data_IF_112002693262
#
_entry.id   IF_112002693262
#
_cell.length_a   1.000
_cell.length_b   1.000
_cell.length_c   1.000
_cell.angle_alpha   90.00
_cell.angle_beta   90.00
_cell.angle_gamma   90.00
#
_symmetry.space_group_name_H-M   'P 1'
#
loop_
_entity.id
_entity.type
_entity.pdbx_description
1 polymer ?
#
# COMPACT_ATOMS: atom_id res chain seq x y z
N UNK A 1 3.92 -26.03 15.08
CA UNK A 1 4.27 -26.06 13.17
C UNK A 1 5.16 -24.47 13.01
N UNK A 2 6.78 -24.31 12.26
CA UNK A 2 6.91 -23.19 12.05
C UNK A 2 5.85 -23.16 10.15
N UNK A 3 4.98 -22.43 10.23
CA UNK A 3 3.76 -21.90 8.91
C UNK A 3 4.96 -21.49 8.07
N UNK A 4 4.26 -22.05 6.73
CA UNK A 4 5.75 -21.29 5.35
C UNK A 4 5.59 -20.05 5.33
N UNK A 5 6.91 -19.55 5.02
CA UNK A 5 7.51 -18.18 5.40
C UNK A 5 7.42 -17.93 3.67
N UNK A 6 6.18 -16.95 3.40
CA UNK A 6 6.60 -16.53 2.07
C UNK A 6 7.12 -15.27 1.77
N UNK A 7 8.38 -14.92 0.86
CA UNK A 7 8.51 -14.13 0.67
C UNK A 7 7.56 -13.34 -0.71
N UNK A 8 7.67 -11.84 -0.83
CA UNK A 8 6.80 -10.85 -1.52
C UNK A 8 7.85 -9.66 -1.51
N UNK A 9 8.12 -9.03 -3.04
CA UNK A 9 8.49 -8.10 -3.09
C UNK A 9 7.08 -7.14 -3.58
N UNK A 10 7.75 -6.01 -2.60
CA UNK A 10 6.32 -4.91 -2.86
C UNK A 10 7.49 -4.14 -3.53
N UNK A 11 6.87 -3.09 -4.21
CA UNK A 11 7.58 -2.03 -4.62
C UNK A 11 6.20 -1.05 -4.02
N UNK A 12 6.52 0.33 -4.44
CA UNK A 12 6.10 1.58 -4.39
C UNK A 12 6.13 2.27 -5.13
N UNK A 13 5.49 3.01 -5.89
CA UNK A 13 5.24 3.64 -7.54
C UNK A 13 4.42 5.28 -7.54
N UNK A 14 4.65 6.12 -7.66
CA UNK A 14 3.72 7.57 -7.74
C UNK A 14 4.65 8.50 -7.91
N UNK A 15 4.38 9.78 -7.97
CA UNK A 15 5.07 11.10 -8.01
C UNK A 15 6.01 11.14 -6.96
N UNK A 16 6.74 12.09 -6.92
CA UNK A 16 7.74 12.81 -6.14
C UNK A 16 6.98 13.97 -5.19
N UNK A 17 6.87 13.22 -3.96
CA UNK A 17 6.58 13.93 -2.81
C UNK A 17 4.79 13.62 -2.34
N UNK A 18 4.79 12.45 -3.11
CA UNK A 18 2.82 11.81 -2.67
C UNK A 18 2.68 10.84 -1.60
N UNK A 19 4.17 10.18 -0.85
CA UNK A 19 4.69 9.99 0.71
C UNK A 19 4.94 8.34 0.45
N UNK A 20 5.56 8.47 -0.58
CA UNK A 20 5.94 6.98 -0.72
C UNK A 20 6.52 5.97 0.83
N UNK A 21 7.61 6.77 0.66
CA UNK A 21 8.52 7.02 1.88
C UNK A 21 7.97 7.16 3.49
N UNK A 22 7.12 7.87 3.60
CA UNK A 22 6.23 8.10 4.35
C UNK A 22 5.50 6.97 5.02
N UNK A 23 4.49 5.90 3.66
CA UNK A 23 4.10 5.24 3.84
C UNK A 23 5.15 4.00 4.66
N UNK A 24 5.81 3.83 3.93
CA UNK A 24 6.84 2.30 4.36
C UNK A 24 7.85 2.89 5.51
N UNK A 25 7.49 4.24 6.46
CA UNK A 25 8.71 4.48 7.17
C UNK A 25 7.16 4.15 8.54
N UNK A 26 6.28 4.67 7.84
CA UNK A 26 5.21 4.27 9.19
C UNK A 26 4.56 3.10 9.39
N UNK A 27 4.58 1.90 8.23
CA UNK A 27 4.67 0.63 7.85
C UNK A 27 5.25 0.05 9.19
N UNK A 28 6.44 0.35 8.74
CA UNK A 28 7.68 -1.07 9.63
C UNK A 28 7.82 -0.14 10.55
N UNK A 29 8.01 1.27 10.65
CA UNK A 29 8.97 1.52 12.20
C UNK A 29 7.66 2.38 12.93
N UNK A 30 6.42 2.52 12.52
CA UNK A 30 5.18 3.29 13.39
C UNK A 30 6.10 4.61 13.16
N UNK A 31 7.10 5.44 12.50
CA UNK A 31 7.35 6.69 12.51
C UNK A 31 6.37 7.49 11.33
N UNK A 32 6.45 8.79 11.95
CA UNK A 32 6.50 9.58 10.92
C UNK A 32 6.98 10.90 11.01
N UNK A 33 7.75 11.82 9.62
CA UNK A 33 8.49 12.77 9.63
C UNK A 33 7.79 13.83 8.93
N UNK A 34 7.44 14.98 9.38
CA UNK A 34 6.24 15.96 8.73
C UNK A 34 7.20 16.53 7.32
N UNK A 35 8.77 16.69 7.78
CA UNK A 35 9.25 17.63 6.57
C UNK A 35 10.15 16.61 5.99
N UNK A 36 10.16 15.23 5.59
CA UNK A 36 11.09 14.54 5.13
C UNK A 36 11.32 15.18 3.68
N UNK A 37 13.00 15.22 3.13
CA UNK A 37 13.44 15.10 2.46
C UNK A 37 12.65 14.64 1.24
N UNK A 38 13.06 14.72 -0.05
CA UNK A 38 12.51 13.82 -1.80
C UNK A 38 14.03 13.10 -1.18
N UNK A 39 12.83 11.67 -1.41
CA UNK A 39 14.45 10.52 -1.27
C UNK A 39 15.11 10.44 -2.65
N UNK A 40 16.16 9.99 -2.23
CA UNK A 40 17.72 10.26 -3.68
C UNK A 40 17.81 8.91 -4.08
N UNK A 41 17.62 8.12 -2.74
CA UNK A 41 18.14 7.10 -2.87
C UNK A 41 17.41 5.91 -3.09
N UNK A 42 17.27 4.70 -3.46
CA UNK A 42 16.61 3.81 -3.49
C UNK A 42 16.53 3.09 -2.23
N UNK A 43 15.81 2.51 -1.54
CA UNK A 43 16.25 1.85 0.06
C UNK A 43 15.69 0.43 0.06
N UNK A 44 16.01 -0.31 0.61
CA UNK A 44 15.01 -1.61 1.07
C UNK A 44 15.01 -1.89 2.53
N UNK A 45 14.00 -2.33 2.96
CA UNK A 45 13.33 -2.42 4.19
C UNK A 45 12.19 -3.99 4.26
N UNK A 46 12.43 -4.76 5.07
CA UNK A 46 11.52 -5.50 5.14
C UNK A 46 10.11 -5.70 6.15
N UNK A 47 9.17 -6.20 6.16
CA UNK A 47 8.52 -6.51 7.70
C UNK A 47 7.95 -8.37 6.99
N UNK A 48 7.89 -8.68 8.58
CA UNK A 48 6.67 -10.17 8.50
C UNK A 48 5.11 -9.80 9.25
N UNK A 49 4.73 -10.31 8.03
CA UNK A 49 3.31 -10.31 8.56
C UNK A 49 2.36 -11.71 9.32
N UNK A 50 2.37 -12.27 9.80
CA UNK A 50 1.38 -13.81 10.39
C UNK A 50 -0.02 -13.58 10.01
N UNK A 51 -0.36 -13.98 8.91
CA UNK A 51 -2.03 -14.84 8.29
C UNK A 51 -2.50 -15.85 9.52
N UNK A 52 -2.79 -15.69 10.76
CA UNK A 52 -3.03 -16.95 11.50
C UNK A 52 -3.82 -17.70 11.15
N UNK A 53 -4.86 -17.35 10.94
CA UNK A 53 -6.39 -17.95 10.28
C UNK A 53 -5.89 -18.82 9.28
N UNK A 54 -4.65 -18.26 8.62
CA UNK A 54 -4.22 -19.89 7.10
C UNK A 54 -2.92 -20.49 7.75
N UNK A 55 -2.72 -19.98 9.03
CA UNK A 55 -1.62 -20.85 9.57
C UNK A 55 -0.04 -20.54 8.27
N UNK A 56 0.13 -19.23 7.57
CA UNK A 56 0.75 -18.50 7.07
C UNK A 56 1.40 -17.19 7.44
N UNK A 57 2.51 -17.08 6.81
CA UNK A 57 3.29 -15.92 7.07
C UNK A 57 4.35 -15.60 5.88
N UNK A 58 3.81 -13.92 5.54
CA UNK A 58 4.65 -12.92 4.37
C UNK A 58 5.17 -12.58 5.35
N UNK A 59 6.92 -12.30 4.56
CA UNK A 59 7.88 -11.63 4.61
C UNK A 59 7.81 -10.36 3.38
N UNK A 60 7.54 -9.09 3.45
CA UNK A 60 7.32 -8.27 2.58
C UNK A 60 9.11 -8.00 2.35
N UNK A 61 9.71 -7.88 1.33
CA UNK A 61 10.69 -7.75 0.42
C UNK A 61 10.29 -5.68 0.07
N UNK A 62 10.36 -4.70 1.28
CA UNK A 62 9.92 -3.29 0.56
C UNK A 62 10.76 -2.46 0.19
N UNK A 63 10.63 -1.94 -1.37
CA UNK A 63 11.72 -1.30 -1.66
C UNK A 63 10.64 0.12 -2.09
N UNK A 64 11.42 0.70 -1.32
CA UNK A 64 11.06 2.54 -1.73
C UNK A 64 12.05 3.12 -2.98
N UNK A 65 11.40 3.48 -3.37
CA UNK A 65 11.64 3.99 -5.14
C UNK A 65 11.75 6.08 -4.77
N UNK A 66 12.55 6.39 -5.42
CA UNK A 66 12.76 7.54 -5.69
C UNK A 66 12.11 8.47 -6.70
N UNK A 67 10.99 8.96 -6.37
CA UNK A 67 9.52 9.21 -7.00
C UNK A 67 10.40 10.82 -8.18
N UNK A 68 11.61 10.96 -8.10
CA UNK A 68 11.70 12.07 -9.09
C UNK A 68 11.91 11.20 -10.61
N UNK A 69 11.81 12.15 -11.52
CA UNK A 69 11.31 11.75 -12.94
C UNK A 69 13.20 11.45 -13.45
N UNK A 70 13.57 12.01 -12.75
CA UNK A 70 15.21 11.96 -13.48
C UNK A 70 16.03 10.60 -13.14
N UNK A 71 15.39 9.71 -12.52
CA UNK A 71 15.52 8.38 -12.19
C UNK A 71 15.20 7.56 -13.26
N UNK A 72 13.65 7.84 -13.79
CA UNK A 72 12.61 6.90 -14.44
C UNK A 72 12.95 5.52 -15.14
N UNK A 73 14.62 5.92 -15.39
CA UNK A 73 15.46 4.74 -16.76
C UNK A 73 15.95 3.75 -15.96
N UNK A 74 16.16 4.53 -14.50
CA UNK A 74 16.61 2.83 -13.78
C UNK A 74 15.97 2.69 -13.15
N UNK A 75 14.81 3.28 -12.68
CA UNK A 75 13.84 2.40 -11.94
C UNK A 75 13.07 1.23 -12.09
N UNK A 76 12.96 1.14 -13.58
CA UNK A 76 12.69 -0.28 -13.97
C UNK A 76 13.32 -1.79 -13.27
N UNK A 77 14.55 -1.44 -13.13
CA UNK A 77 14.67 -2.82 -12.25
C UNK A 77 14.71 -2.95 -11.09
N UNK A 78 13.82 -1.84 -10.39
CA UNK A 78 13.48 -1.86 -8.91
C UNK A 78 12.21 -2.50 -8.75
N UNK A 79 11.42 -2.65 -10.18
CA UNK A 79 10.14 -3.33 -10.95
C UNK A 79 10.15 -4.56 -10.93
N UNK A 80 11.09 -4.71 -11.67
CA UNK A 80 11.66 -6.26 -11.60
C UNK A 80 10.58 -7.16 -10.73
N UNK A 81 10.19 -8.33 -11.15
CA UNK A 81 9.82 -9.62 -10.75
C UNK A 81 8.69 -8.76 -9.09
N UNK A 82 8.32 -7.75 -8.84
CA UNK A 82 7.81 -7.15 -8.06
C UNK A 82 5.92 -8.33 -7.87
N UNK A 83 5.95 -8.88 -6.57
CA UNK A 83 4.60 -9.26 -6.29
C UNK A 83 3.92 -8.66 -6.13
N UNK A 84 3.75 -6.94 -5.32
CA UNK A 84 3.08 -6.31 -5.01
C UNK A 84 3.23 -5.00 -5.08
N UNK A 85 2.62 -4.37 -6.54
CA UNK A 85 2.50 -2.78 -6.33
C UNK A 85 1.59 -1.95 -6.31
N UNK A 86 2.18 -0.45 -5.39
CA UNK A 86 0.95 -0.15 -4.65
C UNK A 86 1.44 1.42 -5.23
N UNK A 87 0.25 1.92 -6.29
CA UNK A 87 -0.20 2.77 -7.09
C UNK A 87 -0.31 4.07 -5.92
N UNK A 88 0.41 5.09 -5.31
CA UNK A 88 0.71 6.41 -4.67
C UNK A 88 0.41 7.23 -5.40
N UNK A 89 -0.70 8.13 -4.61
CA UNK A 89 -0.90 9.78 -5.09
C UNK A 89 -1.66 10.42 -3.98
N UNK A 90 -1.58 11.54 -4.09
CA UNK A 90 -1.83 12.71 -2.98
C UNK A 90 -3.02 13.15 -3.59
N UNK A 91 -3.90 13.18 -2.68
CA UNK A 91 -5.59 13.47 -3.03
C UNK A 91 -5.70 14.87 -3.11
N UNK A 92 -4.92 15.53 -3.16
CA UNK A 92 -4.61 17.13 -2.81
C UNK A 92 -4.19 17.48 -4.81
N UNK A 93 -3.40 16.51 -4.85
CA UNK A 93 -2.77 16.78 -6.41
C UNK A 93 -3.31 15.86 -7.54
N UNK A 94 -3.98 16.93 -8.31
CA UNK A 94 -4.59 15.91 -9.50
C UNK A 94 -3.76 15.56 -10.55
N UNK A 95 -2.62 16.16 -10.83
CA UNK A 95 -1.84 15.64 -11.95
C UNK A 95 -0.79 14.57 -11.01
N UNK A 96 -0.72 14.36 -9.68
CA UNK A 96 0.05 12.81 -9.17
C UNK A 96 -1.38 11.51 -9.39
N UNK A 97 -2.36 11.78 -9.12
CA UNK A 97 -3.23 10.84 -9.62
C UNK A 97 -3.47 10.82 -11.11
N UNK A 98 -3.37 11.58 -11.76
CA UNK A 98 -3.48 11.20 -13.87
C UNK A 98 -1.48 11.02 -13.96
N UNK A 99 -0.65 10.94 -13.39
CA UNK A 99 0.63 10.16 -13.98
C UNK A 99 0.56 8.96 -13.44
N UNK A 100 -0.89 8.47 -12.23
CA UNK A 100 -0.67 6.75 -12.12
C UNK A 100 -1.44 5.91 -13.21
N UNK A 101 -2.66 6.91 -14.09
CA UNK A 101 -3.33 6.04 -14.95
C UNK A 101 -2.44 6.08 -16.51
N UNK A 102 -1.37 7.03 -16.16
CA UNK A 102 -1.18 7.55 -18.27
C UNK A 102 0.67 7.25 -18.18
N UNK A 103 1.29 6.79 -16.93
CA UNK A 103 2.16 6.12 -16.33
C UNK A 103 2.90 4.76 -15.79
N UNK A 104 2.54 5.26 -14.19
CA UNK A 104 3.02 4.22 -13.20
C UNK A 104 2.36 3.03 -13.17
N UNK A 105 0.98 2.57 -13.89
CA UNK A 105 0.36 1.65 -13.51
C UNK A 105 0.71 0.77 -15.15
N UNK A 106 1.48 1.43 -16.20
CA UNK A 106 2.56 0.86 -17.48
C UNK A 106 3.52 0.17 -17.14
N UNK A 107 4.26 0.88 -16.53
CA UNK A 107 5.39 0.29 -15.75
C UNK A 107 5.38 -0.46 -14.61
N UNK A 108 4.58 -1.12 -13.77
CA UNK A 108 4.21 -1.69 -13.34
C UNK A 108 3.98 -3.18 -13.78
N UNK A 109 2.96 -2.67 -14.83
CA UNK A 109 2.56 -4.18 -16.09
C UNK A 109 3.65 -4.46 -16.81
N UNK A 110 4.48 -4.15 -17.59
CA UNK A 110 5.89 -4.22 -18.14
C UNK A 110 6.82 -4.75 -17.09
N UNK A 111 6.80 -4.56 -15.92
CA UNK A 111 7.79 -5.19 -14.97
C UNK A 111 7.41 -6.02 -14.16
N UNK A 112 6.30 -6.28 -13.75
CA UNK A 112 6.12 -6.87 -12.52
C UNK A 112 5.42 -8.57 -12.47
N UNK A 113 5.38 -9.50 -11.89
CA UNK A 113 5.03 -10.55 -12.13
C UNK A 113 3.49 -10.95 -13.25
N UNK A 114 3.24 -12.07 -13.93
CA UNK A 114 1.96 -11.74 -14.34
C UNK A 114 0.89 -12.11 -13.37
N UNK A 115 0.79 -12.38 -12.21
CA UNK A 115 0.09 -12.55 -11.14
C UNK A 115 0.33 -10.99 -10.37
N UNK A 116 0.68 -10.23 -10.19
CA UNK A 116 1.30 -9.35 -9.67
C UNK A 116 -0.05 -8.50 -8.71
N UNK A 117 -0.63 -8.20 -7.46
CA UNK A 117 -1.36 -7.83 -6.73
C UNK A 117 -1.33 -6.42 -7.24
N UNK A 118 -2.16 -5.69 -7.21
CA UNK A 118 -2.28 -3.90 -7.28
C UNK A 118 -2.82 -3.54 -6.44
N UNK A 119 -2.45 -2.17 -6.07
CA UNK A 119 -3.46 -1.64 -5.10
C UNK A 119 -3.25 -0.36 -5.13
N UNK A 120 -3.75 1.48 -4.87
CA UNK A 120 -3.99 1.86 -5.17
C UNK A 120 -3.83 3.31 -3.72
N UNK A 121 -3.64 3.64 -3.20
CA UNK A 121 -3.47 4.46 -2.08
C UNK A 121 -3.75 5.94 -2.12
N UNK A 122 -4.51 6.77 -1.87
CA UNK A 122 -4.78 7.53 -2.06
C UNK A 122 -4.21 8.38 -0.59
N UNK A 123 -3.32 9.10 -0.64
CA UNK A 123 -2.42 9.43 0.37
C UNK A 123 -2.95 10.66 1.00
N UNK A 124 -2.37 11.25 2.09
CA UNK A 124 -2.97 12.34 3.26
C UNK A 124 -4.16 12.62 2.97
N UNK A 125 -4.93 11.95 3.35
CA UNK A 125 -6.30 12.11 3.46
C UNK A 125 -6.99 12.79 4.53
N UNK A 126 -5.48 12.73 5.87
CA UNK A 126 -6.22 14.04 7.22
C UNK A 126 -6.09 15.23 6.18
N UNK A 127 -6.14 15.49 5.22
CA UNK A 127 -5.94 16.75 4.19
C UNK A 127 -7.04 17.13 3.41
N UNK A 128 -8.13 16.44 4.03
CA UNK A 128 -9.49 16.14 3.09
C UNK A 128 -10.09 17.60 2.57
N UNK A 129 -9.64 18.57 3.35
CA UNK A 129 -10.29 19.99 2.98
C UNK A 129 -9.46 20.66 1.71
N UNK A 130 -8.80 20.43 1.53
CA UNK A 130 -8.03 20.46 0.42
C UNK A 130 -8.17 19.23 -0.72
N UNK A 131 -9.07 18.41 -0.73
CA UNK A 131 -9.28 17.45 -1.74
C UNK A 131 -9.40 17.45 -3.10
N UNK A 132 -8.83 16.93 -4.18
CA UNK A 132 -9.05 17.43 -5.86
C UNK A 132 -8.97 16.40 -6.41
N UNK A 133 -8.81 14.89 -5.38
CA UNK A 133 -9.47 13.62 -6.35
C UNK A 133 -9.65 12.57 -4.97
N UNK A 134 -11.06 12.89 -5.78
CA UNK A 134 -12.17 12.17 -4.69
C UNK A 134 -12.09 10.93 -4.34
N UNK A 135 -12.55 10.15 -3.24
CA UNK A 135 -12.22 8.82 -2.97
C UNK A 135 -13.02 7.61 -4.17
N UNK A 136 -14.23 8.97 -4.45
CA UNK A 136 -15.10 7.52 -5.54
C UNK A 136 -14.29 7.75 -7.11
N UNK A 137 -13.27 8.44 -7.28
CA UNK A 137 -12.52 8.78 -8.32
C UNK A 137 -11.40 7.45 -8.17
N UNK A 138 -10.96 7.30 -7.30
CA UNK A 138 -9.93 6.43 -6.76
C UNK A 138 -10.05 5.34 -6.51
N UNK A 139 -11.59 4.93 -6.01
CA UNK A 139 -12.50 3.45 -5.67
C UNK A 139 -12.30 3.19 -7.33
N UNK A 140 -12.84 4.03 -8.43
CA UNK A 140 -13.35 3.56 -9.60
C UNK A 140 -12.40 3.59 -10.54
N UNK A 141 -10.98 3.70 -10.68
CA UNK A 141 -9.51 3.33 -10.91
C UNK A 141 -9.12 2.37 -10.78
N UNK A 142 -8.64 2.20 -9.33
CA UNK A 142 -8.30 0.61 -8.37
C UNK A 142 -9.48 -0.17 -9.12
N UNK A 143 -10.53 -0.02 -9.37
CA UNK A 143 -11.74 -1.19 -9.77
C UNK A 143 -11.54 -1.60 -11.17
N UNK A 144 -11.19 -0.58 -12.04
CA UNK A 144 -10.90 -0.49 -13.47
C UNK A 144 -9.32 -1.68 -13.43
N UNK A 145 -8.11 -1.46 -12.98
CA UNK A 145 -7.01 -2.22 -13.02
C UNK A 145 -7.43 -3.03 -11.81
N UNK A 146 -8.45 -3.72 -11.57
CA UNK A 146 -8.66 -4.82 -10.52
C UNK A 146 -7.81 -4.34 -9.58
N UNK A 147 -7.57 -3.50 -8.58
CA UNK A 147 -6.40 -3.21 -7.79
C UNK A 147 -7.47 -3.31 -6.79
N UNK A 148 -6.82 -3.25 -5.28
CA UNK A 148 -7.25 -2.79 -3.69
C UNK A 148 -7.02 -1.06 -3.74
N UNK A 149 -8.26 -1.03 -3.03
CA UNK A 149 -8.06 0.68 -2.88
C UNK A 149 -7.99 1.05 -1.42
N UNK A 150 -6.64 1.92 -0.74
CA UNK A 150 -7.29 1.91 0.23
C UNK A 150 -7.06 3.83 0.25
N UNK A 151 -7.88 4.69 1.23
CA UNK A 151 -7.50 6.37 1.29
C UNK A 151 -6.50 5.93 2.99
N UNK A 152 -5.44 6.53 2.63
CA UNK A 152 -4.09 6.57 3.48
C UNK A 152 -3.83 7.54 3.81
N UNK A 153 -3.03 7.89 5.62
CA UNK A 153 -2.76 9.12 6.31
C UNK A 153 -1.63 8.45 6.85
N UNK A 154 -0.35 8.95 6.45
CA UNK A 154 0.99 8.66 7.35
C UNK A 154 0.87 9.72 8.64
N UNK A 155 0.26 10.78 8.72
CA UNK A 155 0.42 11.60 10.19
C UNK A 155 -0.71 10.96 10.80
N UNK A 156 -2.22 10.69 10.63
CA UNK A 156 -2.75 10.09 11.42
C UNK A 156 -2.83 8.50 11.97
N UNK A 157 -2.06 8.06 10.91
CA UNK A 157 -1.80 6.48 11.07
C UNK A 157 -3.10 5.81 10.56
N UNK A 158 -3.55 6.25 9.45
CA UNK A 158 -4.70 5.42 8.92
C UNK A 158 -4.31 4.71 7.22
N UNK A 159 -5.41 3.30 7.56
CA UNK A 159 -5.44 2.73 6.14
C UNK A 159 -3.86 2.28 5.74
N UNK A 160 -3.03 2.14 6.58
CA UNK A 160 -1.52 1.95 6.22
C UNK A 160 -1.60 0.27 6.22
N UNK A 161 -1.40 -0.39 7.51
CA UNK A 161 -1.83 -1.61 8.00
C UNK A 161 -2.90 -2.08 7.12
N UNK A 162 -4.18 -1.79 6.82
CA UNK A 162 -4.60 -2.18 6.27
C UNK A 162 -4.80 -2.73 4.51
N UNK A 163 -3.76 -1.43 4.31
CA UNK A 163 -3.35 -1.55 2.83
C UNK A 163 -2.86 -2.96 2.22
N UNK A 164 -1.55 -2.96 3.34
CA UNK A 164 -0.60 -3.97 3.23
C UNK A 164 -1.30 -5.55 3.67
N UNK A 165 -2.03 -5.71 4.70
CA UNK A 165 -2.67 -6.50 5.15
C UNK A 165 -4.15 -7.51 3.80
N UNK A 166 -4.61 -6.37 3.40
CA UNK A 166 -5.15 -6.79 1.71
C UNK A 166 -4.47 -7.65 0.91
N UNK A 167 -3.26 -6.46 0.49
CA UNK A 167 -2.29 -6.63 -0.51
C UNK A 167 -1.89 -8.20 -0.31
N UNK A 168 -1.43 -8.57 0.96
CA UNK A 168 -0.85 -9.95 1.28
C UNK A 168 -2.11 -11.02 0.93
N UNK A 169 -2.95 -10.89 1.62
CA UNK A 169 -4.07 -11.67 1.37
C UNK A 169 -4.47 -11.83 0.13
N UNK A 170 -4.88 -11.14 -0.53
CA UNK A 170 -4.84 -11.25 -2.24
C UNK A 170 -3.77 -11.71 -3.09
N UNK A 171 -2.40 -11.45 -2.22
CA UNK A 171 -1.58 -12.11 -3.07
C UNK A 171 -1.55 -13.80 -2.73
N UNK A 172 -1.95 -14.08 -1.67
CA UNK A 172 -2.46 -15.68 -0.82
C UNK A 172 -3.15 -16.30 -2.12
N UNK A 173 -4.36 -15.42 -2.13
CA UNK A 173 -5.42 -16.30 -2.85
C UNK A 173 -4.95 -16.08 -4.36
N UNK A 174 -4.50 -14.90 -4.71
CA UNK A 174 -3.57 -15.64 -6.03
C UNK A 174 -2.94 -16.84 -6.51
N UNK A 175 -2.37 -16.77 -5.91
CA UNK A 175 -1.24 -17.76 -5.69
C UNK A 175 -1.78 -19.20 -5.25
N UNK A 176 -2.67 -19.24 -4.96
CA UNK A 176 -3.97 -20.62 -4.51
C UNK A 176 -2.77 -20.81 -3.33
N UNK A 177 -2.48 -20.15 -2.39
CA UNK A 177 -2.01 -20.52 -1.07
C UNK A 177 -3.24 -20.03 0.43
N UNK A 178 -4.31 -20.26 -0.15
CA UNK A 178 -5.65 -20.21 0.93
C UNK A 178 -7.26 -19.80 -0.32
N UNK A 179 -7.97 -20.56 0.04
CA UNK A 179 -9.21 -20.58 -0.63
C UNK A 179 -9.70 -19.27 -0.67
N UNK A 180 -10.20 -18.79 -1.45
CA UNK A 180 -11.10 -17.62 -1.78
C UNK A 180 -12.23 -17.38 -0.80
N UNK A 181 -12.85 -18.01 -0.34
CA UNK A 181 -14.35 -18.51 0.48
C UNK A 181 -13.73 -18.63 1.91
N UNK A 182 -12.68 -18.98 2.26
CA UNK A 182 -12.26 -18.48 3.93
C UNK A 182 -12.08 -17.31 4.17
N UNK A 183 -11.72 -16.57 3.23
CA UNK A 183 -11.32 -15.14 3.47
C UNK A 183 -12.55 -14.13 3.33
N UNK A 184 -13.55 -14.38 3.16
CA UNK A 184 -14.85 -14.04 3.60
C UNK A 184 -15.51 -14.11 5.10
N UNK A 185 -15.61 -14.99 5.21
CA UNK A 185 -16.24 -15.24 6.52
C UNK A 185 -15.71 -14.89 7.96
N UNK A 186 -14.60 -14.46 7.72
CA UNK A 186 -13.61 -13.18 8.73
C UNK A 186 -13.52 -12.29 8.78
N UNK A 187 -15.17 -11.60 8.41
CA UNK A 187 -15.21 -10.01 8.21
C UNK A 187 -14.21 -9.90 10.27
N UNK A 188 -13.38 -9.41 10.49
CA UNK A 188 -12.73 -8.95 11.23
C UNK A 188 -13.72 -8.89 12.65
N UNK A 189 -14.30 -9.39 14.13
CA UNK A 189 -14.31 -9.41 15.01
C UNK A 189 -13.76 -8.73 15.86
N UNK A 190 -13.19 -7.19 15.58
CA UNK A 190 -12.51 -6.15 16.54
C UNK A 190 -13.12 -5.37 17.63
N UNK A 191 -14.32 -6.22 18.00
CA UNK A 191 -14.93 -5.89 19.12
C UNK A 191 -14.76 -6.85 20.47
N UNK A 192 -14.02 -7.37 20.37
CA UNK A 192 -13.68 -8.47 21.79
C UNK A 192 -12.30 -8.47 22.42
N UNK A 193 -11.66 -6.80 22.54
CA UNK A 193 -11.19 -6.43 23.72
C UNK A 193 -10.45 -4.74 23.82
N UNK A 194 -11.81 -4.58 24.53
CA UNK A 194 -11.97 -2.74 25.14
C UNK A 194 -12.71 -2.55 26.54
N UNK A 195 -12.51 -3.40 26.86
CA UNK A 195 -12.90 -3.31 28.43
C UNK A 195 -12.07 -2.58 29.34
N UNK A 196 -11.47 -1.11 29.25
CA UNK A 196 -11.31 -0.26 30.24
C UNK A 196 -9.87 0.07 29.42
N UNK A 197 -10.28 1.66 29.33
CA UNK A 197 -9.69 3.11 29.04
C UNK A 197 -9.69 3.99 28.67
N UNK A 198 -10.53 4.83 28.59
CA UNK A 198 -10.35 6.41 28.28
C UNK A 198 -10.35 6.73 26.96
N UNK A 199 -11.75 7.50 26.34
CA UNK A 199 -12.47 8.21 25.87
C UNK A 199 -11.44 8.78 24.34
N UNK A 200 -10.80 7.81 23.31
CA UNK A 200 -10.25 8.35 22.24
C UNK A 200 -11.62 8.49 21.06
N UNK A 201 -12.00 9.46 21.07
CA UNK A 201 -13.13 8.91 19.46
C UNK A 201 -12.15 9.13 18.37
N UNK A 202 -12.39 7.76 17.85
CA UNK A 202 -11.82 7.57 16.57
C UNK A 202 -12.52 8.33 15.16
N UNK A 203 -11.49 9.38 14.74
CA UNK A 203 -12.15 9.95 13.60
C UNK A 203 -12.26 9.47 12.03
N UNK A 204 -12.84 8.99 11.70
CA UNK A 204 -13.03 8.25 10.28
C UNK A 204 -12.63 9.69 9.74
N UNK A 205 -11.91 9.39 8.43
CA UNK A 205 -11.80 9.78 7.41
C UNK A 205 -13.34 10.06 6.41
N UNK A 206 -14.07 11.23 6.34
CA UNK A 206 -15.37 11.24 5.66
C UNK A 206 -14.90 11.09 4.74
#
# INVERSE_FOLDING_TARGET
MKGDNITCKVVLVGDSGVGKTCIIQRYVNDNFVENSESTITSSYTYKKIDYKQFNKSISFDIWDTAGQELYRALAKNFYLNASIGILVYDIRRRNSFESLKTYWHEQLKVSGEDNMVLAVAGNKCDLYLEEKVTEAEGKQFAKDIGAVFRLTSCKENIGIEELFEECGRKYLENNNLIKANEAKDNKFNLNDSADNADGKKKKKCC
#
